data_IF_649462182090
#
_entry.id   IF_649462182090
#
_cell.length_a   1.000
_cell.length_b   1.000
_cell.length_c   1.000
_cell.angle_alpha   90.00
_cell.angle_beta   90.00
_cell.angle_gamma   90.00
#
_symmetry.space_group_name_H-M   'P 1'
#
loop_
_entity.id
_entity.type
_entity.pdbx_description
1 polymer ?
#
# COMPACT_ATOMS: atom_id res chain seq x y z
N UNK A 1 19.20 9.54 -2.68
CA UNK A 1 18.50 10.30 -3.88
C UNK A 1 17.08 10.39 -3.68
N UNK A 2 16.37 12.02 -4.11
CA UNK A 2 15.13 12.06 -3.44
C UNK A 2 14.15 11.25 -4.93
N UNK A 3 13.28 10.52 -4.27
CA UNK A 3 12.36 10.09 -5.12
C UNK A 3 11.45 11.63 -5.60
N UNK A 4 11.01 11.46 -7.53
CA UNK A 4 9.57 12.35 -7.22
C UNK A 4 8.52 11.64 -7.49
N UNK A 5 7.44 12.49 -8.02
CA UNK A 5 6.00 11.93 -8.52
C UNK A 5 6.20 11.38 -10.00
N UNK A 6 6.77 11.97 -10.40
CA UNK A 6 7.10 11.30 -11.62
C UNK A 6 7.66 10.41 -12.13
N UNK A 7 8.41 9.44 -11.04
CA UNK A 7 9.12 8.27 -11.23
C UNK A 7 8.07 7.26 -9.92
N UNK A 8 7.28 7.93 -9.39
CA UNK A 8 6.32 6.58 -9.62
C UNK A 8 5.23 6.61 -9.90
N UNK A 9 4.35 7.78 -11.07
CA UNK A 9 3.14 7.56 -11.69
C UNK A 9 4.05 6.22 -12.90
N UNK A 10 2.89 5.41 -12.66
CA UNK A 10 2.61 4.55 -13.17
C UNK A 10 3.52 3.24 -13.01
N UNK A 11 3.97 3.07 -11.80
CA UNK A 11 5.43 2.23 -11.35
C UNK A 11 3.95 1.14 -10.73
N UNK A 12 4.35 -0.25 -10.74
CA UNK A 12 4.40 -1.25 -10.52
C UNK A 12 5.30 -2.12 -9.98
N UNK A 13 5.08 -3.21 -8.94
CA UNK A 13 5.84 -3.87 -8.12
C UNK A 13 4.98 -5.11 -7.57
N UNK A 14 5.90 -6.20 -8.08
CA UNK A 14 5.44 -7.09 -7.41
C UNK A 14 6.44 -8.58 -6.90
N UNK A 15 6.23 -8.84 -5.15
CA UNK A 15 7.20 -10.08 -5.36
C UNK A 15 6.84 -11.15 -3.82
N UNK A 16 6.86 -12.46 -3.93
CA UNK A 16 6.66 -12.72 -3.20
C UNK A 16 8.07 -13.60 -2.35
N UNK A 17 7.82 -13.63 -1.23
CA UNK A 17 9.20 -13.68 -0.20
C UNK A 17 8.91 -15.41 0.02
N UNK A 18 10.53 -15.90 0.38
CA UNK A 18 10.36 -17.16 1.42
C UNK A 18 9.82 -17.60 2.44
N UNK A 19 9.26 -16.33 3.30
CA UNK A 19 8.51 -16.57 4.37
C UNK A 19 6.93 -16.84 4.33
N UNK A 20 6.49 -16.39 3.22
CA UNK A 20 5.18 -17.52 2.57
C UNK A 20 4.29 -15.28 2.63
N UNK A 21 5.43 -14.33 2.42
CA UNK A 21 4.50 -13.07 2.28
C UNK A 21 4.89 -12.57 0.49
N UNK A 22 3.82 -11.72 0.99
CA UNK A 22 4.08 -10.76 -0.68
C UNK A 22 3.96 -9.21 -0.88
N UNK A 23 4.82 -8.44 -1.38
CA UNK A 23 4.10 -6.86 -1.65
C UNK A 23 3.58 -7.23 -2.61
N UNK A 24 2.29 -6.77 -3.20
CA UNK A 24 2.07 -5.83 -4.27
C UNK A 24 2.07 -3.92 -4.50
N UNK A 25 2.58 -3.50 -5.50
CA UNK A 25 2.31 -1.94 -5.51
C UNK A 25 1.69 -1.51 -6.63
N UNK A 26 0.90 -0.52 -7.07
CA UNK A 26 0.24 -0.24 -7.87
C UNK A 26 0.28 1.17 -7.68
N UNK A 27 0.82 2.58 -8.37
CA UNK A 27 0.77 3.92 -8.15
C UNK A 27 0.54 4.46 -9.44
N UNK A 28 -0.45 5.20 -9.75
CA UNK A 28 -0.66 6.19 -10.96
C UNK A 28 -1.10 7.49 -10.95
N UNK A 29 -0.67 8.83 -11.57
CA UNK A 29 -1.43 9.40 -11.54
C UNK A 29 -3.12 9.73 -12.54
N UNK A 30 -3.58 10.56 -11.73
CA UNK A 30 -5.40 10.69 -12.53
C UNK A 30 -6.17 11.57 -12.02
N UNK A 31 -6.68 12.19 -13.38
CA UNK A 31 -7.48 13.37 -13.62
C UNK A 31 -8.58 12.75 -12.85
N UNK A 32 -9.55 11.89 -12.47
CA UNK A 32 -10.64 11.19 -12.63
C UNK A 32 -11.12 12.04 -11.07
N UNK A 33 -12.32 12.55 -10.92
CA UNK A 33 -13.06 13.12 -9.88
C UNK A 33 -13.17 12.23 -8.92
N UNK A 34 -13.44 11.27 -8.86
CA UNK A 34 -12.79 10.11 -7.88
C UNK A 34 -11.86 9.68 -6.82
N UNK A 35 -10.84 10.38 -7.51
CA UNK A 35 -9.86 10.51 -7.10
C UNK A 35 -8.89 12.20 -6.72
N UNK A 36 -9.60 12.67 -6.30
CA UNK A 36 -9.44 14.37 -5.61
C UNK A 36 -7.80 14.69 -5.37
N UNK A 37 -7.15 13.67 -4.74
CA UNK A 37 -5.86 13.67 -4.52
C UNK A 37 -5.07 13.66 -6.15
N UNK A 38 -5.51 13.12 -7.03
CA UNK A 38 -4.56 12.87 -8.22
C UNK A 38 -3.76 11.90 -8.43
N UNK A 39 -4.31 10.80 -7.11
CA UNK A 39 -3.39 9.97 -7.77
C UNK A 39 -4.01 8.37 -7.25
N UNK A 40 -3.74 7.23 -7.98
CA UNK A 40 -4.90 6.10 -7.30
C UNK A 40 -3.63 4.84 -7.05
N UNK A 41 -3.91 4.67 -5.79
CA UNK A 41 -2.65 3.51 -5.79
C UNK A 41 -3.63 2.37 -4.30
N UNK A 42 -2.17 1.40 -4.28
CA UNK A 42 -2.40 0.81 -3.16
C UNK A 42 -1.22 -0.19 -3.16
N UNK A 43 -0.63 0.03 -1.84
CA UNK A 43 0.24 -0.68 -1.24
C UNK A 43 0.11 -1.55 -0.45
N UNK A 44 0.52 -2.73 -0.56
CA UNK A 44 0.38 -4.10 -0.21
C UNK A 44 0.96 -5.26 0.18
N UNK A 45 0.98 -5.04 1.58
CA UNK A 45 2.17 -6.15 2.39
C UNK A 45 1.26 -7.06 3.06
N UNK A 46 1.32 -8.43 2.33
CA UNK A 46 0.05 -9.41 3.06
C UNK A 46 1.00 -10.78 2.91
N UNK A 47 -0.04 -12.07 3.31
CA UNK A 47 0.68 -13.29 3.32
C UNK A 47 0.10 -14.05 2.20
N UNK A 48 0.75 -14.78 1.44
CA UNK A 48 0.14 -15.57 -0.31
C UNK A 48 -0.83 -16.47 0.69
N UNK A 49 -1.03 -17.39 1.90
CA UNK A 49 -2.14 -18.08 2.08
C UNK A 49 -1.93 -17.50 3.98
N UNK A 50 -2.60 -16.99 4.72
CA UNK A 50 -2.96 -16.45 5.92
C UNK A 50 -2.45 -17.80 7.02
N UNK A 51 -2.47 -18.62 6.12
CA UNK A 51 -2.44 -20.29 7.52
C UNK A 51 -0.79 -20.52 6.96
N UNK A 52 -0.05 -20.45 6.38
CA UNK A 52 1.12 -19.88 6.07
C UNK A 52 2.26 -19.43 6.76
N UNK A 53 1.93 -18.24 7.67
CA UNK A 53 2.71 -17.40 7.82
C UNK A 53 2.51 -17.38 9.96
N UNK A 54 3.47 -17.41 10.12
CA UNK A 54 3.78 -16.79 12.03
C UNK A 54 3.74 -15.43 12.35
N UNK A 55 2.37 -15.12 11.94
CA UNK A 55 2.21 -13.54 12.20
C UNK A 55 0.50 -13.70 11.86
N UNK A 56 -0.47 -12.82 12.86
CA UNK A 56 -1.36 -12.01 12.60
C UNK A 56 -1.65 -11.62 11.04
N UNK A 57 -2.79 -11.97 10.47
CA UNK A 57 -3.47 -11.30 8.80
C UNK A 57 -4.57 -10.73 8.92
N UNK A 58 -5.45 -10.07 8.30
CA UNK A 58 -7.03 -10.24 8.05
C UNK A 58 -6.88 -11.41 7.37
N UNK A 59 -8.44 -11.52 7.08
CA UNK A 59 -8.97 -12.47 6.35
C UNK A 59 -8.62 -12.86 4.77
N UNK A 60 -8.53 -11.48 3.87
CA UNK A 60 -7.65 -11.48 2.61
C UNK A 60 -6.27 -11.82 2.36
N UNK A 61 -5.69 -11.99 3.62
CA UNK A 61 -4.27 -11.87 4.05
C UNK A 61 -3.26 -10.80 4.29
N UNK A 62 -4.23 -9.64 4.17
CA UNK A 62 -3.78 -8.39 4.36
C UNK A 62 -3.03 -8.56 5.34
N UNK A 63 -1.65 -7.68 6.00
CA UNK A 63 -0.91 -7.31 7.31
C UNK A 63 -0.64 -6.39 7.58
N UNK A 64 -0.92 -5.20 6.19
CA UNK A 64 -0.73 -3.52 6.28
C UNK A 64 -0.68 -3.16 4.42
N UNK A 65 -1.87 -2.48 4.48
CA UNK A 65 -2.52 -2.23 3.26
C UNK A 65 -2.85 -0.52 3.37
N UNK A 66 -2.00 0.43 2.61
CA UNK A 66 -2.73 1.52 1.97
C UNK A 66 -3.46 1.55 0.55
N UNK A 67 -4.55 2.00 0.58
CA UNK A 67 -5.35 2.10 -0.82
C UNK A 67 -6.36 3.51 -0.47
N UNK A 68 -6.67 4.16 -2.14
CA UNK A 68 -7.84 4.76 -1.99
C UNK A 68 -8.84 4.34 -2.88
N UNK A 69 -9.16 3.26 -2.76
CA UNK A 69 -9.86 3.23 -4.15
C UNK A 69 -11.57 3.59 -3.81
N UNK A 70 -11.73 4.47 -2.53
CA UNK A 70 -13.12 5.28 -2.70
C UNK A 70 -12.57 6.39 -2.14
N UNK A 71 -11.77 7.34 -2.33
CA UNK A 71 -11.44 8.54 -1.98
C UNK A 71 -12.15 9.24 -1.84
N UNK A 72 -12.94 9.46 -2.80
CA UNK A 72 -13.86 10.79 -3.07
C UNK A 72 -14.68 10.22 -1.73
N UNK A 73 -15.55 9.01 -0.63
CA UNK A 73 -16.52 8.91 -0.11
C UNK A 73 -15.63 8.18 1.48
N UNK A 74 -14.36 7.37 1.17
CA UNK A 74 -13.83 7.22 2.43
C UNK A 74 -12.45 7.64 2.65
N UNK A 75 -11.99 8.41 2.03
CA UNK A 75 -10.65 8.66 1.58
C UNK A 75 -9.44 8.21 1.76
N UNK A 76 -7.97 8.35 1.92
CA UNK A 76 -7.37 7.48 1.99
C UNK A 76 -7.18 6.29 3.45
N UNK A 77 -7.41 5.16 3.01
CA UNK A 77 -7.67 3.90 4.05
C UNK A 77 -5.98 3.11 4.26
N UNK A 78 -5.79 2.98 6.13
CA UNK A 78 -4.95 1.94 6.35
C UNK A 78 -5.30 0.72 6.85
N UNK A 79 -5.06 -0.12 5.99
CA UNK A 79 -5.55 -1.88 6.65
C UNK A 79 -4.24 -1.99 7.94
N UNK A 80 -4.92 -2.14 8.82
CA UNK A 80 -3.63 -2.95 9.78
C UNK A 80 -4.32 -4.17 10.32
N UNK A 81 -3.67 -5.38 10.40
CA UNK A 81 -4.21 -6.78 10.73
C UNK A 81 -4.09 -6.42 12.35
N UNK A 82 -4.03 -7.11 13.48
CA UNK A 82 -5.65 -8.01 12.97
C UNK A 82 -7.07 -6.57 13.09
N UNK A 83 -6.74 -5.98 13.43
CA UNK A 83 -7.89 -4.99 12.99
C UNK A 83 -8.79 -4.88 11.66
N UNK A 84 -9.94 -5.64 11.70
CA UNK A 84 -10.83 -5.58 10.14
C UNK A 84 -11.53 -4.36 10.04
N UNK A 85 -11.11 -2.77 10.72
CA UNK A 85 -11.50 -1.95 10.41
C UNK A 85 -10.34 -1.32 10.23
N UNK A 86 -10.64 -0.27 8.81
CA UNK A 86 -9.51 0.09 8.39
C UNK A 86 -9.78 1.63 9.10
N UNK A 87 -8.52 2.43 9.15
CA UNK A 87 -8.00 3.36 9.38
C UNK A 87 -8.50 4.82 8.27
N UNK A 88 -8.70 5.91 8.49
CA UNK A 88 -8.64 6.93 7.77
C UNK A 88 -7.29 7.59 7.90
N UNK A 89 -6.23 7.83 7.20
CA UNK A 89 -5.08 8.61 7.11
C UNK A 89 -4.94 9.50 6.29
N UNK A 90 -5.04 10.87 6.76
CA UNK A 90 -4.00 12.24 6.23
C UNK A 90 -2.77 12.21 5.06
N UNK A 91 -3.48 12.01 3.93
CA UNK A 91 -2.65 11.99 2.57
C UNK A 91 -1.35 12.82 2.83
N UNK A 92 -0.42 12.14 2.85
CA UNK A 92 0.76 13.47 3.06
C UNK A 92 1.69 13.72 1.65
N UNK A 93 1.12 13.26 0.77
CA UNK A 93 1.58 12.83 -0.88
C UNK A 93 2.15 11.41 -1.02
N UNK A 94 2.09 11.41 -2.61
CA UNK A 94 2.42 10.35 -2.57
C UNK A 94 3.92 9.60 -2.46
N UNK A 95 5.06 10.59 -2.11
CA UNK A 95 5.97 10.00 -2.25
C UNK A 95 6.38 9.72 -0.79
N UNK A 96 5.96 10.33 0.00
CA UNK A 96 5.67 10.71 1.57
C UNK A 96 4.99 9.18 2.05
N UNK A 97 4.27 9.18 0.99
CA UNK A 97 3.20 7.77 1.64
C UNK A 97 4.01 6.36 1.20
N UNK A 98 4.82 6.46 0.15
CA UNK A 98 5.51 5.31 -0.41
C UNK A 98 6.37 5.04 0.39
N UNK A 99 7.32 6.19 0.88
CA UNK A 99 8.64 5.97 1.96
C UNK A 99 7.66 5.23 3.00
N UNK A 100 6.89 6.11 3.96
CA UNK A 100 6.44 5.40 5.31
C UNK A 100 5.68 4.32 4.98
N UNK A 101 5.18 3.29 4.01
CA UNK A 101 4.93 1.96 3.72
C UNK A 101 6.29 1.40 3.96
N UNK A 102 7.12 1.19 3.01
CA UNK A 102 8.22 1.19 3.34
C UNK A 102 9.09 1.01 4.47
N UNK A 103 8.72 2.32 5.52
CA UNK A 103 9.10 1.94 6.89
C UNK A 103 8.68 0.76 7.88
N UNK A 104 7.08 0.83 7.63
CA UNK A 104 6.85 0.27 8.38
C UNK A 104 6.72 -0.78 7.72
N UNK A 105 7.34 -1.53 6.99
CA UNK A 105 7.20 -3.07 6.76
C UNK A 105 8.87 -3.75 6.92
N UNK A 106 8.59 -5.09 7.37
CA UNK A 106 9.65 -6.01 7.54
C UNK A 106 10.65 -6.02 6.50
N UNK A 107 10.85 -5.81 5.41
CA UNK A 107 11.36 -6.15 3.59
C UNK A 107 12.52 -4.57 3.37
N UNK A 108 13.15 -4.88 2.74
CA UNK A 108 13.62 -4.33 2.05
C UNK A 108 13.47 -2.91 1.04
N UNK A 109 13.41 -1.97 1.08
CA UNK A 109 13.05 -0.68 -0.36
C UNK A 109 13.69 -1.12 -1.54
N UNK A 110 12.08 -1.62 -2.37
CA UNK A 110 12.65 -0.89 -3.94
C UNK A 110 12.38 0.54 -4.10
N UNK A 111 13.42 0.92 -5.39
CA UNK A 111 12.80 1.83 -6.26
C UNK A 111 12.57 1.89 -7.29
N UNK A 112 11.65 2.58 -7.86
CA UNK A 112 11.33 2.92 -9.21
C UNK A 112 13.06 2.81 -10.03
#
# INVERSE_FOLDING_TARGET
MNLTDDELDGFTFRKRYADGTFIRLMIRRTAADAYPSGWRYALHYGAVAPDAVDRETLDDGTIRRYDNAHEATKGHELHIAPDPTPTTVQFPGMVELYDRFWNEIPKARINP
#
